data_IF_854957478672
#
_entry.id   IF_854957478672
#
_cell.length_a   1.000
_cell.length_b   1.000
_cell.length_c   1.000
_cell.angle_alpha   90.00
_cell.angle_beta   90.00
_cell.angle_gamma   90.00
#
_symmetry.space_group_name_H-M   'P 1'
#
loop_
_entity.id
_entity.type
_entity.pdbx_description
1 polymer ?
#
# COMPACT_ATOMS: atom_id res chain seq x y z
N UNK A 1 -1.40 -8.15 7.43
CA UNK A 1 0.17 -8.26 7.00
C UNK A 1 0.91 -9.23 7.05
N UNK A 2 1.25 -9.05 5.62
CA UNK A 2 2.75 -10.15 5.29
C UNK A 2 3.51 -10.33 6.06
N UNK A 3 3.93 -9.29 6.98
CA UNK A 3 5.31 -9.43 7.86
C UNK A 3 4.73 -10.87 9.33
N UNK A 4 3.71 -10.98 9.24
CA UNK A 4 3.02 -11.98 10.77
C UNK A 4 3.21 -13.60 10.00
N UNK A 5 3.33 -13.60 8.47
CA UNK A 5 3.14 -15.08 8.06
C UNK A 5 4.81 -15.47 7.80
N UNK A 6 5.98 -14.62 7.21
CA UNK A 6 7.14 -14.54 7.37
C UNK A 6 7.80 -15.30 8.60
N UNK A 7 7.58 -14.98 9.63
CA UNK A 7 8.24 -15.16 11.06
C UNK A 7 7.62 -16.48 11.67
N UNK A 8 6.02 -17.06 11.38
CA UNK A 8 5.33 -18.32 11.36
C UNK A 8 6.43 -19.34 10.27
N UNK A 9 6.62 -18.95 9.56
CA UNK A 9 7.53 -19.93 7.85
C UNK A 9 8.58 -20.42 8.51
N UNK A 10 9.53 -19.19 8.90
CA UNK A 10 10.82 -19.04 9.61
C UNK A 10 11.26 -20.40 10.72
N UNK A 11 10.33 -20.71 11.33
CA UNK A 11 10.45 -21.31 13.02
C UNK A 11 9.80 -22.48 12.12
N UNK A 12 8.99 -22.67 11.19
CA UNK A 12 8.22 -24.09 10.62
C UNK A 12 9.75 -24.55 9.74
N UNK A 13 10.44 -23.53 9.07
CA UNK A 13 11.05 -24.30 8.07
C UNK A 13 12.62 -24.75 9.11
N UNK A 14 12.71 -24.64 10.31
CA UNK A 14 13.96 -24.35 11.02
C UNK A 14 13.62 -25.97 11.76
N UNK A 15 12.29 -25.68 12.62
CA UNK A 15 11.32 -27.27 13.49
C UNK A 15 11.05 -28.36 12.37
N UNK A 16 11.44 -28.07 11.04
CA UNK A 16 11.14 -28.81 9.91
C UNK A 16 12.62 -29.54 10.14
N UNK A 17 13.67 -28.94 9.49
CA UNK A 17 15.12 -29.31 9.76
C UNK A 17 15.64 -30.16 11.07
N UNK A 18 15.72 -29.81 11.91
CA UNK A 18 15.79 -30.32 13.19
C UNK A 18 14.62 -31.79 13.32
N UNK A 19 13.99 -31.98 13.03
CA UNK A 19 13.26 -33.18 12.91
C UNK A 19 13.36 -34.17 11.57
N UNK A 20 13.91 -33.64 10.49
CA UNK A 20 14.38 -34.28 9.54
C UNK A 20 15.46 -35.15 9.80
N UNK A 21 16.68 -33.71 10.31
CA UNK A 21 18.42 -34.38 10.66
C UNK A 21 18.30 -35.14 11.82
N UNK A 22 17.02 -35.45 12.99
CA UNK A 22 17.23 -36.21 13.76
C UNK A 22 16.24 -38.02 13.56
N UNK A 23 15.65 -38.02 12.59
CA UNK A 23 14.72 -38.89 12.13
C UNK A 23 16.05 -39.76 11.04
N UNK A 24 17.09 -38.74 10.63
CA UNK A 24 17.80 -39.43 9.54
C UNK A 24 19.37 -39.67 10.52
N UNK A 25 19.40 -39.59 11.56
CA UNK A 25 20.50 -39.43 12.49
C UNK A 25 19.97 -41.08 13.39
N UNK A 26 20.91 -42.36 13.14
CA UNK A 26 21.13 -43.83 14.03
C UNK A 26 19.66 -44.19 13.62
N UNK A 27 19.63 -44.88 12.51
CA UNK A 27 18.83 -45.76 12.06
C UNK A 27 18.00 -47.25 13.26
N UNK A 28 18.98 -47.62 14.44
CA UNK A 28 18.20 -48.74 15.07
C UNK A 28 17.75 -48.18 16.87
N UNK A 29 17.23 -47.79 16.41
CA UNK A 29 16.11 -47.43 17.81
C UNK A 29 15.57 -46.34 17.61
N UNK A 30 14.74 -46.36 18.01
CA UNK A 30 13.34 -45.34 18.39
C UNK A 30 13.47 -44.77 20.10
N UNK A 31 14.28 -43.65 20.06
CA UNK A 31 14.19 -42.95 21.56
C UNK A 31 13.02 -41.99 21.54
N UNK A 32 13.14 -41.30 22.53
CA UNK A 32 11.84 -40.51 22.81
C UNK A 32 12.22 -39.02 22.10
N UNK A 33 13.31 -38.93 21.79
CA UNK A 33 13.49 -37.52 20.84
C UNK A 33 12.86 -38.06 19.19
N UNK A 34 13.22 -38.98 18.76
CA UNK A 34 12.61 -39.33 17.51
C UNK A 34 10.99 -39.70 17.40
N UNK A 35 10.39 -39.73 18.96
CA UNK A 35 8.76 -40.20 19.02
C UNK A 35 8.49 -38.13 19.00
N UNK A 36 9.11 -37.70 19.38
CA UNK A 36 8.63 -36.15 19.65
C UNK A 36 9.13 -35.62 17.41
N UNK A 37 10.08 -35.88 17.45
CA UNK A 37 10.46 -35.22 16.12
C UNK A 37 9.19 -35.74 15.14
N UNK A 38 8.58 -37.33 15.06
CA UNK A 38 7.58 -38.12 14.45
C UNK A 38 6.09 -36.87 14.28
N UNK A 39 6.12 -37.03 15.89
CA UNK A 39 4.85 -35.98 16.32
C UNK A 39 5.00 -34.38 15.71
N UNK A 40 5.42 -33.66 15.84
CA UNK A 40 6.16 -32.26 15.71
C UNK A 40 6.20 -32.46 13.74
N UNK A 41 6.69 -33.30 13.07
CA UNK A 41 6.39 -33.65 11.77
C UNK A 41 4.73 -34.03 11.43
N UNK A 42 4.28 -34.47 12.09
CA UNK A 42 2.86 -34.99 11.68
C UNK A 42 2.14 -33.94 12.21
N UNK A 43 2.16 -32.94 13.23
CA UNK A 43 1.60 -31.75 13.33
C UNK A 43 1.73 -30.46 12.44
N UNK A 44 3.17 -30.36 12.01
CA UNK A 44 3.58 -29.36 10.77
C UNK A 44 2.57 -29.56 9.61
N UNK A 45 2.52 -31.42 8.96
CA UNK A 45 1.82 -31.82 7.97
C UNK A 45 0.02 -31.32 8.21
N UNK A 46 0.09 -31.93 9.21
CA UNK A 46 -1.26 -31.64 9.58
C UNK A 46 -1.61 -30.00 9.37
N UNK A 47 -0.93 -29.23 10.01
CA UNK A 47 -1.07 -27.79 9.60
C UNK A 47 -0.88 -27.04 8.88
N UNK A 48 -0.07 -27.64 7.60
CA UNK A 48 0.11 -27.28 6.45
C UNK A 48 -0.64 -27.72 5.59
N UNK A 49 -1.38 -28.62 5.65
CA UNK A 49 -2.58 -29.16 4.65
C UNK A 49 -4.04 -29.18 4.83
N UNK A 50 -4.11 -28.40 6.53
CA UNK A 50 -5.17 -28.45 6.99
C UNK A 50 -6.02 -26.26 7.35
N UNK A 51 -4.63 -25.96 7.67
CA UNK A 51 -4.55 -24.56 7.83
C UNK A 51 -3.99 -23.46 7.07
N UNK A 52 -2.76 -23.61 6.61
CA UNK A 52 -2.03 -23.37 5.23
C UNK A 52 -2.43 -23.03 4.01
N UNK A 53 -2.69 -24.11 3.52
CA UNK A 53 -3.22 -24.93 2.49
C UNK A 53 -4.58 -24.01 2.44
N UNK A 54 -5.73 -24.34 2.94
CA UNK A 54 -7.04 -23.29 2.96
C UNK A 54 -6.88 -21.99 2.99
N UNK A 55 -5.88 -21.73 3.74
CA UNK A 55 -5.74 -20.03 3.79
C UNK A 55 -5.52 -19.72 2.25
N UNK A 56 -4.36 -20.33 2.19
CA UNK A 56 -3.95 -19.82 1.02
C UNK A 56 -4.43 -19.89 -0.46
N UNK A 57 -5.44 -21.36 -0.38
CA UNK A 57 -6.14 -21.15 -1.46
C UNK A 57 -7.69 -20.24 -1.62
N UNK A 58 -8.27 -19.72 0.11
CA UNK A 58 -8.63 -18.49 0.14
C UNK A 58 -8.59 -17.41 -0.25
N UNK A 59 -7.50 -16.87 -0.21
CA UNK A 59 -6.33 -15.99 -0.60
C UNK A 59 -6.11 -15.57 -1.96
N UNK A 60 -5.84 -17.31 -2.96
CA UNK A 60 -5.48 -17.62 -3.89
C UNK A 60 -6.70 -17.85 -5.21
N UNK A 61 -7.73 -18.66 -4.33
CA UNK A 61 -8.70 -19.27 -5.31
C UNK A 61 -10.17 -18.51 -5.26
N UNK A 62 -10.28 -17.41 -5.11
CA UNK A 62 -11.01 -16.99 -5.25
C UNK A 62 -10.36 -14.83 -5.07
N UNK A 63 -11.18 -14.54 -5.89
CA UNK A 63 -12.02 -12.99 -5.29
C UNK A 63 -13.75 -13.42 -5.71
N UNK A 64 -14.16 -13.55 -4.61
CA UNK A 64 -15.84 -13.56 -5.10
C UNK A 64 -16.61 -12.51 -6.60
N UNK A 65 -16.36 -13.15 -7.51
CA UNK A 65 -17.31 -12.43 -8.80
C UNK A 65 -15.74 -11.74 -9.20
N UNK A 66 -15.34 -11.78 -10.10
CA UNK A 66 -14.50 -11.36 -11.12
C UNK A 66 -14.27 -9.35 -10.86
N UNK A 67 -13.62 -9.27 -9.61
CA UNK A 67 -13.62 -7.78 -9.74
C UNK A 67 -11.77 -7.63 -9.55
N UNK A 68 -11.57 -7.21 -10.55
CA UNK A 68 -9.87 -6.61 -10.77
C UNK A 68 -9.76 -5.98 -9.95
N UNK A 69 -8.65 -6.43 -9.05
CA UNK A 69 -8.02 -5.71 -7.97
C UNK A 69 -7.40 -4.48 -7.89
N UNK A 70 -7.40 -3.99 -9.59
CA UNK A 70 -6.84 -2.55 -9.85
C UNK A 70 -8.26 -1.94 -10.40
N UNK A 71 -9.32 -2.33 -10.44
CA UNK A 71 -10.56 -1.72 -10.64
C UNK A 71 -10.91 -1.07 -9.80
N UNK A 72 -11.76 0.24 -9.62
CA UNK A 72 -12.43 0.85 -9.08
C UNK A 72 -13.94 0.71 -9.00
N UNK A 73 -14.82 -0.14 -8.26
CA UNK A 73 -16.12 -0.36 -8.19
C UNK A 73 -17.10 0.95 -7.44
N UNK A 74 -18.39 0.67 -7.86
CA UNK A 74 -19.34 1.94 -7.52
C UNK A 74 -19.60 2.14 -5.42
N UNK A 75 -19.09 0.74 -4.90
CA UNK A 75 -19.02 0.44 -3.27
C UNK A 75 -17.49 1.24 -2.94
N UNK A 76 -16.88 1.06 -3.86
CA UNK A 76 -15.09 1.80 -3.43
C UNK A 76 -15.03 3.47 -3.22
N UNK A 77 -14.63 3.76 -1.81
CA UNK A 77 -14.40 4.99 -1.71
C UNK A 77 -13.75 5.79 -3.04
N UNK A 78 -13.10 5.58 -3.38
CA UNK A 78 -12.17 5.88 -4.85
C UNK A 78 -13.09 6.41 -5.86
N UNK A 79 -14.03 5.32 -6.12
CA UNK A 79 -14.83 5.38 -7.55
C UNK A 79 -15.46 6.89 -7.67
N UNK A 80 -15.86 7.55 -7.09
CA UNK A 80 -16.57 8.90 -7.46
C UNK A 80 -15.33 9.83 -7.71
N UNK A 81 -14.04 9.70 -6.75
CA UNK A 81 -13.01 10.65 -7.11
C UNK A 81 -12.32 10.03 -8.78
N UNK A 82 -12.47 8.68 -8.87
CA UNK A 82 -11.60 8.86 -10.13
C UNK A 82 -12.83 8.77 -11.06
N UNK A 83 -13.87 9.04 -11.10
CA UNK A 83 -14.96 9.15 -12.11
C UNK A 83 -14.85 10.67 -12.48
N UNK A 84 -14.92 11.37 -10.98
CA UNK A 84 -14.80 12.80 -11.45
C UNK A 84 -13.36 12.99 -12.16
N UNK A 85 -12.40 12.73 -12.02
CA UNK A 85 -11.03 12.58 -12.47
C UNK A 85 -11.00 12.70 -14.11
N UNK A 86 -11.37 11.81 -14.32
CA UNK A 86 -11.89 10.98 -15.87
C UNK A 86 -12.70 12.35 -16.44
N UNK A 87 -14.12 12.18 -15.99
CA UNK A 87 -14.80 13.63 -16.60
C UNK A 87 -14.46 14.85 -16.61
N UNK A 88 -13.38 15.46 -15.50
CA UNK A 88 -12.97 17.14 -15.45
C UNK A 88 -12.16 17.19 -15.84
N UNK A 89 -10.84 16.62 -16.21
CA UNK A 89 -9.49 16.57 -16.43
C UNK A 89 -9.10 16.33 -17.59
N UNK A 90 -8.26 16.93 -18.49
CA UNK A 90 -7.57 16.43 -19.55
C UNK A 90 -6.70 15.13 -19.35
N UNK A 91 -6.39 14.34 -20.60
CA UNK A 91 -5.94 13.25 -20.49
C UNK A 91 -3.83 13.63 -19.74
N UNK A 92 -3.88 14.39 -20.52
CA UNK A 92 -1.96 15.17 -20.08
C UNK A 92 -2.18 15.85 -18.98
N UNK A 93 -3.37 16.06 -18.50
CA UNK A 93 -3.21 16.60 -16.44
C UNK A 93 -2.31 15.86 -15.90
N UNK A 94 -1.64 16.74 -15.47
CA UNK A 94 -0.85 15.80 -14.19
C UNK A 94 -1.33 15.77 -12.93
N UNK A 95 -1.26 14.96 -12.10
CA UNK A 95 -1.84 14.87 -10.47
C UNK A 95 -0.95 14.44 -9.83
N UNK A 96 -0.52 15.15 -8.65
CA UNK A 96 -0.09 14.85 -7.45
C UNK A 96 -1.65 14.24 -6.86
N UNK A 97 -1.65 12.86 -6.36
CA UNK A 97 -2.32 12.48 -5.29
C UNK A 97 -1.57 11.87 -3.94
N UNK A 98 -2.21 12.15 -2.86
CA UNK A 98 -2.13 12.00 -1.88
C UNK A 98 -2.59 10.70 -1.29
N UNK A 99 -3.49 10.14 -1.70
CA UNK A 99 -4.66 8.91 -1.88
C UNK A 99 -3.89 7.70 -2.65
N UNK A 100 -4.45 6.64 -2.62
CA UNK A 100 -4.40 5.59 -3.49
C UNK A 100 -3.88 5.82 -4.36
N UNK A 101 -2.66 4.91 -4.80
CA UNK A 101 -1.62 4.79 -6.20
C UNK A 101 -2.83 4.37 -7.50
N UNK A 102 -3.35 3.70 -6.87
CA UNK A 102 -4.91 3.17 -8.11
C UNK A 102 -5.15 4.27 -8.99
N UNK A 103 -5.44 5.16 -8.52
CA UNK A 103 -6.07 6.46 -8.87
C UNK A 103 -4.83 6.74 -10.42
N UNK A 104 -3.98 6.79 -10.57
CA UNK A 104 -3.33 6.65 -11.62
C UNK A 104 -3.58 5.93 -12.97
N UNK A 105 -3.67 4.71 -12.25
CA UNK A 105 -4.08 3.26 -13.57
C UNK A 105 -5.56 3.96 -13.71
N UNK A 106 -6.19 4.05 -13.09
CA UNK A 106 -7.98 4.47 -13.18
C UNK A 106 -8.01 5.44 -13.90
N UNK A 107 -7.30 6.46 -13.69
CA UNK A 107 -7.84 7.54 -14.19
C UNK A 107 -6.61 7.96 -15.90
N UNK A 108 -5.99 6.99 -15.85
CA UNK A 108 -4.84 7.43 -17.25
C UNK A 108 -4.43 8.86 -17.07
N UNK A 109 -3.95 9.65 -15.84
CA UNK A 109 -3.13 10.62 -15.56
C UNK A 109 -2.10 10.32 -15.95
N UNK A 110 -0.93 11.64 -15.74
CA UNK A 110 0.29 11.97 -15.57
C UNK A 110 0.77 11.96 -13.66
N UNK A 111 2.12 11.68 -13.38
CA UNK A 111 2.19 11.83 -12.61
C UNK A 111 3.04 13.17 -12.31
N UNK A 112 2.63 14.01 -11.02
CA UNK A 112 3.25 15.04 -11.22
C UNK A 112 5.00 15.23 -10.32
N UNK A 113 5.14 14.22 -9.80
CA UNK A 113 6.31 13.78 -9.40
C UNK A 113 6.33 12.22 -9.61
N UNK A 114 6.54 11.36 -10.14
CA UNK A 114 6.52 10.07 -10.05
C UNK A 114 7.00 9.60 -9.24
N UNK A 115 8.29 10.54 -8.12
CA UNK A 115 8.87 9.47 -7.18
C UNK A 115 8.06 10.09 -5.55
N UNK A 116 6.81 10.66 -5.80
CA UNK A 116 6.15 11.12 -4.78
C UNK A 116 5.00 9.93 -4.24
N UNK A 117 4.87 8.79 -4.64
CA UNK A 117 4.36 7.26 -5.32
C UNK A 117 4.31 6.57 -4.68
N UNK A 118 5.22 5.70 -3.67
CA UNK A 118 5.87 4.82 -2.88
C UNK A 118 4.51 4.65 -1.49
N UNK A 119 3.63 3.78 -1.28
CA UNK A 119 2.38 3.65 0.03
C UNK A 119 3.47 3.55 1.14
N UNK A 120 3.75 4.92 1.74
CA UNK A 120 4.84 4.84 3.04
C UNK A 120 4.74 6.22 3.24
N UNK A 121 4.51 6.74 4.94
CA UNK A 121 3.98 7.92 4.63
C UNK A 121 5.26 9.18 3.95
N UNK A 122 4.18 9.65 2.65
CA UNK A 122 4.48 10.17 1.93
C UNK A 122 5.80 10.68 1.62
N UNK A 123 6.83 10.64 0.40
CA UNK A 123 8.14 10.73 0.23
C UNK A 123 9.23 10.07 0.83
N UNK A 124 9.83 9.36 0.21
CA UNK A 124 11.08 8.47 0.29
C UNK A 124 12.48 9.81 0.51
N UNK A 125 11.77 11.06 0.61
CA UNK A 125 12.60 12.55 0.33
C UNK A 125 12.29 12.87 1.14
N UNK A 126 12.90 14.15 1.71
CA UNK A 126 12.83 15.49 2.76
C UNK A 126 11.59 16.18 1.83
N UNK A 127 10.60 16.66 2.17
CA UNK A 127 9.67 17.73 1.81
C UNK A 127 10.08 18.59 1.50
N UNK A 128 11.14 19.20 1.75
CA UNK A 128 11.71 20.61 1.24
C UNK A 128 12.45 20.47 -0.13
N UNK A 129 13.20 18.98 -0.20
CA UNK A 129 13.53 18.86 -2.11
C UNK A 129 11.87 18.27 -2.88
N UNK A 130 10.91 17.63 -2.16
CA UNK A 130 9.83 17.61 -3.07
C UNK A 130 8.82 18.71 -3.24
N UNK A 131 9.09 19.92 -2.33
CA UNK A 131 8.41 21.28 -2.61
C UNK A 131 9.54 21.84 -4.00
N UNK A 132 10.38 21.60 -3.80
CA UNK A 132 11.23 21.86 -4.87
C UNK A 132 11.03 21.34 -6.59
N UNK A 133 10.96 20.29 -6.54
CA UNK A 133 10.47 19.18 -7.66
C UNK A 133 9.01 19.44 -8.21
N UNK A 134 8.19 19.70 -6.74
CA UNK A 134 6.79 20.15 -7.23
C UNK A 134 6.95 21.59 -7.79
N UNK A 135 7.68 22.56 -7.07
CA UNK A 135 7.84 24.05 -8.12
C UNK A 135 8.61 23.65 -9.67
N UNK A 136 9.12 22.98 -9.78
CA UNK A 136 10.05 23.00 -11.32
C UNK A 136 8.98 22.31 -12.03
N UNK A 137 7.72 21.32 -11.53
CA UNK A 137 6.95 20.73 -12.15
C UNK A 137 5.38 20.56 -11.57
N UNK A 138 4.85 21.64 -11.62
CA UNK A 138 3.56 21.79 -10.60
C UNK A 138 2.54 20.52 -11.01
N UNK A 139 1.49 20.21 -10.15
CA UNK A 139 0.60 18.97 -10.68
C UNK A 139 -0.72 20.33 -11.34
N UNK A 140 -1.44 19.91 -11.98
CA UNK A 140 -2.80 20.50 -12.57
C UNK A 140 -3.68 20.46 -11.59
N UNK A 141 -3.47 19.15 -11.02
CA UNK A 141 -4.73 19.16 -10.21
C UNK A 141 -3.85 18.16 -8.86
N UNK A 142 -4.66 18.58 -7.51
CA UNK A 142 -4.13 18.00 -6.38
C UNK A 142 -4.97 17.14 -5.82
N UNK A 143 -4.86 15.97 -5.60
CA UNK A 143 -6.21 14.52 -4.98
C UNK A 143 -5.50 14.06 -3.39
N UNK A 144 -6.50 15.23 -2.57
CA UNK A 144 -5.77 15.00 -0.94
C UNK A 144 -6.58 14.20 -0.33
N UNK A 145 -5.87 13.08 0.41
CA UNK A 145 -7.03 12.48 1.60
C UNK A 145 -6.41 13.84 2.87
N UNK A 146 -7.70 14.20 2.92
CA UNK A 146 -7.47 15.21 4.53
C UNK A 146 -7.22 14.57 5.79
N UNK A 147 -6.90 13.27 6.06
CA UNK A 147 -6.92 12.30 7.05
C UNK A 147 -5.59 12.31 7.29
N UNK A 148 -4.61 12.14 6.16
CA UNK A 148 -3.47 11.95 5.78
C UNK A 148 -2.52 13.20 6.72
N UNK A 149 -2.86 14.28 7.05
CA UNK A 149 -2.24 15.18 7.69
C UNK A 149 -1.66 14.69 8.90
N UNK A 150 -3.50 14.21 9.48
CA UNK A 150 -2.97 14.14 11.58
C UNK A 150 -2.16 13.06 11.14
N UNK A 151 -1.97 11.51 10.26
CA UNK A 151 -1.52 10.64 10.46
C UNK A 151 0.08 10.89 9.61
N UNK A 152 0.73 12.36 9.65
CA UNK A 152 1.98 12.60 9.34
C UNK A 152 2.46 13.30 10.42
N UNK A 153 1.86 13.92 10.97
CA UNK A 153 1.91 14.55 12.10
C UNK A 153 2.19 13.84 13.27
N UNK A 154 1.17 12.57 13.49
CA UNK A 154 1.19 10.90 14.07
C UNK A 154 2.49 10.49 14.20
N UNK A 155 3.10 10.88 13.38
CA UNK A 155 4.21 9.96 12.45
C UNK A 155 5.71 10.67 12.53
N UNK A 156 5.53 12.03 13.23
CA UNK A 156 6.55 12.64 13.02
C UNK A 156 7.51 13.52 11.94
N UNK A 157 6.40 13.55 11.00
CA UNK A 157 6.59 13.88 9.27
C UNK A 157 5.69 16.05 9.58
N UNK A 158 5.76 16.28 10.61
CA UNK A 158 5.42 17.95 11.09
C UNK A 158 5.75 18.58 9.94
N UNK A 159 7.27 18.50 9.84
CA UNK A 159 7.32 19.76 8.47
C UNK A 159 6.88 19.75 7.41
N UNK A 160 6.52 17.98 6.94
CA UNK A 160 5.81 17.78 5.38
C UNK A 160 4.50 18.33 5.81
N UNK A 161 4.07 18.08 6.80
CA UNK A 161 2.68 18.40 6.68
C UNK A 161 2.21 19.77 6.44
N UNK A 162 3.05 20.90 7.33
CA UNK A 162 3.15 21.92 7.03
C UNK A 162 3.34 22.80 5.63
N UNK A 163 4.24 22.00 4.87
CA UNK A 163 4.78 22.38 3.49
C UNK A 163 3.86 22.55 2.74
N UNK A 164 3.01 21.20 3.09
CA UNK A 164 1.88 20.72 1.83
C UNK A 164 0.58 21.59 2.35
N UNK A 165 0.41 21.70 3.47
CA UNK A 165 -0.79 22.52 3.88
C UNK A 165 -1.06 23.96 3.66
N UNK A 166 0.42 24.61 3.45
CA UNK A 166 0.82 25.46 2.41
C UNK A 166 0.76 25.72 1.29
N UNK A 167 1.43 25.26 0.59
CA UNK A 167 1.36 24.97 -0.66
C UNK A 167 -1.12 24.82 -0.93
N UNK A 168 -1.32 23.57 -0.44
CA UNK A 168 -2.66 23.58 -0.42
C UNK A 168 -3.83 24.92 -0.37
N UNK A 169 -3.36 25.69 0.85
CA UNK A 169 -3.77 26.96 1.03
C UNK A 169 -4.34 28.15 0.14
N UNK A 170 -3.81 27.94 -1.02
CA UNK A 170 -2.83 29.22 -2.11
C UNK A 170 -4.53 28.09 -3.11
N UNK A 171 -4.52 26.82 -3.09
CA UNK A 171 -5.25 26.12 -4.05
C UNK A 171 -6.78 25.42 -3.88
N UNK A 172 -7.44 26.47 -5.12
CA UNK A 172 -9.37 26.14 -4.94
C UNK A 172 -9.30 24.83 -5.10
N UNK A 173 -10.09 24.67 -3.83
CA UNK A 173 -11.06 22.86 -3.92
C UNK A 173 -12.32 23.01 -4.83
N UNK A 174 -12.29 22.25 -5.80
CA UNK A 174 -13.20 22.12 -6.74
C UNK A 174 -14.17 20.71 -7.21
N UNK A 175 -13.60 19.62 -6.08
CA UNK A 175 -14.44 18.57 -5.62
C UNK A 175 -14.46 18.56 -4.43
N UNK A 176 -15.15 17.67 -3.90
CA UNK A 176 -14.61 16.78 -2.72
C UNK A 176 -15.98 15.66 -2.13
N UNK A 177 -15.52 14.68 -1.93
CA UNK A 177 -15.92 13.34 -1.12
C UNK A 177 -15.62 12.77 0.12
N UNK A 178 -16.25 12.90 1.42
CA UNK A 178 -16.06 12.52 2.01
C UNK A 178 -15.06 13.07 2.99
N UNK A 179 -13.49 12.49 2.70
CA UNK A 179 -12.05 12.83 3.45
C UNK A 179 -10.91 13.17 2.27
N UNK A 180 -11.43 13.12 1.04
CA UNK A 180 -10.65 13.55 -0.20
C UNK A 180 -11.27 14.79 -0.93
N UNK A 181 -10.34 15.45 -1.13
CA UNK A 181 -10.06 16.90 -1.58
C UNK A 181 -9.76 16.95 -3.30
N UNK A 182 -10.16 17.61 -4.54
CA UNK A 182 -9.51 18.14 -5.42
C UNK A 182 -9.32 19.37 -5.71
N UNK A 183 -7.97 19.89 -5.95
CA UNK A 183 -7.74 21.12 -5.79
C UNK A 183 -7.04 21.26 -7.06
N UNK A 184 -7.52 22.56 -7.87
CA UNK A 184 -6.86 22.86 -9.20
C UNK A 184 -5.70 23.82 -9.23
N UNK A 185 -4.73 23.60 -9.35
CA UNK A 185 -3.17 24.90 -9.86
C UNK A 185 -3.67 25.50 -11.34
N UNK A 186 -3.72 26.87 -10.68
CA UNK A 186 -3.54 27.84 -11.81
C UNK A 186 -2.65 27.68 -12.96
N UNK A 187 -2.72 27.24 -13.79
CA UNK A 187 -1.40 27.63 -15.04
C UNK A 187 -0.78 29.00 -15.20
N UNK A 188 0.20 28.77 -14.76
CA UNK A 188 1.54 30.16 -14.62
C UNK A 188 1.29 30.56 -13.44
N UNK A 189 0.67 30.21 -11.86
CA UNK A 189 1.06 30.58 -10.88
C UNK A 189 2.17 29.65 -10.06
N UNK A 190 2.75 30.41 -9.60
CA UNK A 190 4.04 30.13 -8.42
C UNK A 190 2.88 29.25 -7.51
N UNK A 191 3.43 27.92 -6.70
CA UNK A 191 3.18 27.33 -5.44
C UNK A 191 3.32 28.02 -4.81
N UNK A 192 2.65 27.97 -3.41
CA UNK A 192 2.53 28.89 -2.40
C UNK A 192 3.25 28.26 -1.53
N UNK A 193 4.50 28.51 -1.36
CA UNK A 193 5.68 27.84 -0.05
C UNK A 193 6.03 28.60 0.82
#
# INVERSE_FOLDING_TARGET
HPNRLMTVEAIMAISLGLSLQELTRNRKKINFLKGVSVFLLAMLIITFYFVMIPIYKRNFSHPPETRNRTATYPDDPMYEINKWVINNTPKEAKLFATTDSIIYLETDRLMANPRAVTNLPVFYREINQAALELQDNPPDYWVIDERQWKRFEDMGFTQASQVLQKILSCEQVIFQAEYVTIRKHEAGKDLCL
#
